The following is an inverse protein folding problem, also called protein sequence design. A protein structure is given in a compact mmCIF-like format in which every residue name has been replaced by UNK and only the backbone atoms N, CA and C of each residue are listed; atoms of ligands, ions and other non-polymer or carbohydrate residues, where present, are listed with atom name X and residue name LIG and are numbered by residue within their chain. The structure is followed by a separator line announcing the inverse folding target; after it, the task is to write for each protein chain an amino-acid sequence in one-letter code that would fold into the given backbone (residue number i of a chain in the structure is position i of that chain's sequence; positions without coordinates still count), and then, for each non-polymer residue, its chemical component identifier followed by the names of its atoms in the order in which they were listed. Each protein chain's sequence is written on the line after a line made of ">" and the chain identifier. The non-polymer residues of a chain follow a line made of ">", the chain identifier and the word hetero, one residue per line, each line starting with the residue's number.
data_IF_305931848673
#
_entry.id   IF_305931848673
#
_cell.length_a   1.000
_cell.length_b   1.000
_cell.length_c   1.000
_cell.angle_alpha   90.00
_cell.angle_beta   90.00
_cell.angle_gamma   90.00
#
_symmetry.space_group_name_H-M   'P 1'
#
loop_
_entity.id
_entity.type
_entity.pdbx_description
1 polymer ?
#
# COMPACT_ATOMS: atom_id res chain seq x y z
N UNK A 1 24.50 -14.51 -8.03
CA UNK A 1 24.62 -14.23 -9.15
C UNK A 1 23.10 -13.98 -10.30
N UNK A 2 21.83 -12.87 -10.47
CA UNK A 2 21.19 -13.34 -10.55
C UNK A 2 21.12 -14.05 -12.14
N UNK A 3 20.34 -15.39 -12.53
CA UNK A 3 20.63 -16.16 -13.84
C UNK A 3 20.60 -14.83 -15.04
N UNK A 4 21.08 -15.41 -16.11
CA UNK A 4 20.78 -14.12 -17.54
C UNK A 4 19.48 -14.54 -17.30
N UNK A 5 19.05 -13.61 -18.53
CA UNK A 5 16.99 -13.44 -18.67
C UNK A 5 17.40 -14.15 -19.86
N UNK A 6 16.14 -14.66 -19.43
CA UNK A 6 15.88 -15.63 -20.28
C UNK A 6 14.17 -16.04 -20.94
N UNK A 7 13.47 -16.74 -21.68
CA UNK A 7 12.38 -17.15 -21.61
C UNK A 7 11.30 -17.22 -20.36
N UNK A 8 12.10 -17.87 -19.44
CA UNK A 8 11.19 -18.24 -18.44
C UNK A 8 11.63 -17.18 -17.16
N UNK A 9 12.32 -16.08 -17.38
CA UNK A 9 12.54 -15.08 -16.63
C UNK A 9 11.05 -14.59 -15.87
N UNK A 10 11.26 -14.60 -14.72
CA UNK A 10 9.16 -14.05 -14.20
C UNK A 10 9.60 -12.68 -14.28
N UNK A 11 8.48 -11.77 -14.60
CA UNK A 11 8.12 -10.43 -14.51
C UNK A 11 7.69 -10.23 -14.04
N UNK A 12 7.78 -9.33 -12.97
CA UNK A 12 7.27 -8.02 -12.00
C UNK A 12 7.44 -6.57 -12.65
N UNK A 13 6.13 -6.11 -12.16
CA UNK A 13 5.95 -4.21 -12.75
C UNK A 13 5.56 -3.85 -11.68
N UNK A 14 5.21 -2.14 -11.83
CA UNK A 14 4.72 -1.71 -11.33
C UNK A 14 4.16 -0.29 -12.86
N UNK A 15 2.78 0.07 -11.90
CA UNK A 15 1.81 1.29 -13.21
C UNK A 15 1.93 2.39 -11.53
N UNK A 16 2.21 2.98 -12.21
CA UNK A 16 2.57 4.60 -11.51
C UNK A 16 2.00 5.65 -12.67
N UNK A 17 1.01 6.82 -12.94
CA UNK A 17 1.47 7.90 -13.59
C UNK A 17 2.26 8.56 -13.91
N UNK A 18 3.37 8.26 -12.86
CA UNK A 18 4.85 8.90 -12.67
C UNK A 18 6.04 7.92 -12.61
N UNK A 19 6.45 6.92 -13.04
CA UNK A 19 7.19 6.41 -12.86
C UNK A 19 8.45 6.65 -12.49
N UNK A 20 9.00 6.05 -11.46
CA UNK A 20 10.63 6.33 -11.37
C UNK A 20 11.43 4.82 -11.21
N UNK A 21 12.83 5.28 -10.84
CA UNK A 21 13.90 4.23 -11.09
C UNK A 21 14.29 3.95 -9.64
N UNK A 22 13.56 3.96 -8.41
CA UNK A 22 13.46 3.89 -7.42
C UNK A 22 12.96 2.24 -7.01
N UNK A 23 12.18 2.12 -7.31
CA UNK A 23 11.73 0.32 -7.43
C UNK A 23 12.06 -0.12 -8.60
N UNK A 24 12.09 0.12 -9.88
CA UNK A 24 13.22 -0.70 -10.31
C UNK A 24 14.85 -1.00 -9.69
N UNK A 25 15.37 -0.09 -9.18
CA UNK A 25 16.91 -0.45 -8.73
C UNK A 25 16.88 -1.27 -7.42
N UNK A 26 15.58 -0.93 -6.44
CA UNK A 26 15.37 -1.65 -5.12
C UNK A 26 14.99 -3.38 -5.77
N UNK A 27 13.69 -3.84 -6.27
CA UNK A 27 13.87 -4.83 -6.45
C UNK A 27 14.93 -5.95 -7.49
N UNK A 28 15.29 -5.35 -8.54
CA UNK A 28 16.54 -6.09 -9.22
C UNK A 28 17.59 -6.06 -8.47
N UNK A 29 17.76 -5.52 -7.47
CA UNK A 29 19.06 -5.46 -6.60
C UNK A 29 18.71 -6.53 -5.87
N UNK A 30 17.56 -7.06 -4.92
CA UNK A 30 17.00 -8.19 -4.49
C UNK A 30 16.95 -8.95 -5.13
N UNK A 31 16.58 -9.30 -6.49
CA UNK A 31 16.49 -10.63 -7.11
C UNK A 31 17.88 -10.71 -7.19
N UNK A 32 18.76 -9.73 -7.42
CA UNK A 32 20.65 -10.46 -7.72
C UNK A 32 20.71 -10.56 -6.56
N UNK A 33 20.82 -10.59 -5.76
CA UNK A 33 20.95 -10.70 -3.92
C UNK A 33 20.54 -11.96 -3.47
N UNK A 34 19.49 -12.59 -4.17
CA UNK A 34 19.14 -13.54 -3.80
C UNK A 34 19.37 -14.51 -4.68
N UNK A 35 19.75 -14.22 -6.09
CA UNK A 35 20.19 -15.06 -7.29
C UNK A 35 18.86 -15.77 -7.57
N UNK A 36 17.35 -14.80 -7.85
CA UNK A 36 16.03 -14.94 -8.18
C UNK A 36 16.03 -14.29 -9.93
N UNK A 37 15.76 -15.50 -10.38
CA UNK A 37 14.98 -15.52 -12.08
C UNK A 37 14.12 -14.47 -12.25
N UNK A 38 14.35 -13.35 -11.89
CA UNK A 38 13.27 -12.50 -11.64
C UNK A 38 13.56 -11.06 -12.28
N UNK A 39 12.53 -10.17 -13.30
CA UNK A 39 12.74 -9.00 -13.76
C UNK A 39 11.51 -7.77 -13.13
N UNK A 40 12.10 -6.96 -12.56
CA UNK A 40 11.31 -5.68 -12.57
C UNK A 40 11.55 -4.57 -13.34
N UNK A 41 10.31 -4.03 -13.50
CA UNK A 41 10.01 -2.86 -14.79
C UNK A 41 9.25 -2.12 -14.27
N UNK A 42 8.92 -1.06 -14.17
CA UNK A 42 8.35 0.45 -14.29
C UNK A 42 7.42 0.60 -15.29
N UNK A 43 6.42 0.89 -15.38
CA UNK A 43 5.79 0.83 -16.59
C UNK A 43 4.39 2.19 -15.51
N UNK A 44 3.71 2.82 -16.55
CA UNK A 44 2.76 3.56 -17.08
C UNK A 44 1.49 3.67 -17.78
N UNK A 45 0.40 4.15 -18.11
CA UNK A 45 -0.70 4.06 -18.90
C UNK A 45 -1.59 5.15 -18.70
N UNK A 46 -2.47 5.13 -19.68
CA UNK A 46 -3.88 5.73 -19.89
C UNK A 46 -5.28 5.03 -19.76
N UNK A 47 -4.40 3.81 -19.68
CA UNK A 47 -5.70 2.36 -19.47
C UNK A 47 -5.33 1.32 -18.44
N UNK A 48 -6.29 1.92 -17.43
CA UNK A 48 -5.91 1.15 -16.44
C UNK A 48 -6.32 -0.59 -16.55
N UNK A 49 -7.50 -0.62 -17.04
CA UNK A 49 -8.11 -1.85 -17.68
C UNK A 49 -7.81 -2.59 -18.14
N UNK A 50 -7.33 -2.29 -19.26
CA UNK A 50 -6.10 -2.39 -20.76
C UNK A 50 -4.92 -3.37 -19.68
N UNK A 51 -4.26 -2.98 -18.71
CA UNK A 51 -2.82 -2.82 -18.37
C UNK A 51 -3.08 -4.08 -17.37
N UNK A 52 -4.24 -3.90 -16.61
CA UNK A 52 -4.72 -5.46 -15.84
C UNK A 52 -4.90 -6.40 -16.22
N UNK A 53 -5.56 -6.08 -17.45
CA UNK A 53 -5.97 -7.46 -18.51
C UNK A 53 -4.65 -7.71 -19.09
N UNK A 54 -3.94 -7.37 -19.27
CA UNK A 54 -2.33 -7.62 -20.30
C UNK A 54 -1.69 -8.10 -18.53
N UNK A 55 -1.55 -7.65 -16.93
CA UNK A 55 -0.99 -8.23 -16.11
C UNK A 55 -1.45 -9.74 -15.95
N UNK A 56 -2.81 -9.74 -16.03
CA UNK A 56 -3.19 -11.50 -15.97
C UNK A 56 -2.73 -12.17 -17.41
N UNK A 57 -3.28 -11.68 -18.86
CA UNK A 57 -3.19 -12.77 -19.49
C UNK A 57 -1.48 -13.02 -20.15
N UNK A 58 -0.35 -12.15 -19.75
CA UNK A 58 0.66 -12.22 -19.83
C UNK A 58 1.89 -12.55 -18.70
N UNK A 59 0.37 -13.33 -17.81
CA UNK A 59 1.16 -14.13 -16.84
C UNK A 59 2.17 -13.30 -16.10
N UNK A 60 1.80 -11.97 -15.53
CA UNK A 60 2.91 -10.75 -14.95
C UNK A 60 2.85 -10.94 -13.58
N UNK A 61 3.76 -12.10 -12.79
CA UNK A 61 3.65 -12.53 -11.83
C UNK A 61 3.28 -11.64 -10.57
N UNK A 62 3.46 -10.10 -10.86
CA UNK A 62 3.47 -9.14 -9.32
C UNK A 62 3.12 -7.98 -9.99
N UNK A 63 2.57 -7.09 -9.65
CA UNK A 63 2.38 -5.54 -9.85
C UNK A 63 2.11 -4.49 -8.37
N UNK A 64 2.93 -3.80 -8.77
CA UNK A 64 3.04 -2.67 -7.11
C UNK A 64 2.01 -1.39 -8.02
N UNK A 65 1.22 -0.96 -7.32
CA UNK A 65 0.09 0.03 -7.86
C UNK A 65 0.56 1.29 -7.16
N UNK A 66 0.70 2.47 -7.64
CA UNK A 66 0.88 3.90 -7.32
C UNK A 66 0.10 4.39 -7.44
N UNK A 67 -0.33 5.50 -7.57
CA UNK A 67 -0.87 7.15 -7.41
C UNK A 67 -0.88 6.86 -9.18
N UNK A 68 -1.91 7.03 -10.26
CA UNK A 68 -3.50 7.50 -9.19
C UNK A 68 -4.43 6.47 -9.27
N UNK A 69 -3.75 4.93 -9.66
CA UNK A 69 -4.45 3.82 -9.81
C UNK A 69 -5.04 3.04 -8.83
N UNK A 70 -4.25 3.22 -7.20
CA UNK A 70 -4.68 2.67 -6.08
C UNK A 70 -6.30 2.23 -5.82
N UNK A 71 -7.02 3.00 -6.35
CA UNK A 71 -8.58 2.68 -5.99
C UNK A 71 -9.09 2.15 -7.37
N UNK A 72 -8.86 2.80 -8.35
CA UNK A 72 -8.65 2.26 -9.91
C UNK A 72 -9.12 0.44 -10.01
N UNK A 73 -7.89 0.01 -9.52
CA UNK A 73 -7.82 -1.23 -9.50
C UNK A 73 -8.74 -1.97 -8.98
N UNK A 74 -9.55 -1.65 -7.79
CA UNK A 74 -10.26 -2.60 -6.68
C UNK A 74 -11.07 -3.33 -7.60
N UNK A 75 -12.06 -2.59 -8.27
CA UNK A 75 -12.99 -3.45 -9.47
C UNK A 75 -12.47 -4.52 -10.43
N UNK A 76 -11.23 -4.43 -10.36
CA UNK A 76 -10.26 -5.22 -11.80
C UNK A 76 -9.96 -6.66 -11.04
N UNK A 77 -9.77 -6.78 -9.32
CA UNK A 77 -9.54 -7.54 -8.90
C UNK A 77 -10.11 -8.99 -8.78
N UNK A 78 -9.60 -10.22 -8.69
CA UNK A 78 -10.54 -11.16 -7.93
C UNK A 78 -10.61 -11.58 -6.55
N UNK A 79 -9.70 -10.96 -6.02
CA UNK A 79 -10.10 -11.47 -4.89
C UNK A 79 -9.02 -9.72 -3.85
N UNK A 80 -9.90 -9.15 -2.89
CA UNK A 80 -8.98 -8.08 -2.43
C UNK A 80 -8.82 -8.40 -0.33
N UNK A 81 -7.31 -8.45 -0.38
CA UNK A 81 -7.37 -8.66 1.09
C UNK A 81 -7.97 -7.98 1.72
N UNK A 82 -7.75 -8.31 3.09
CA UNK A 82 -8.64 -6.93 4.17
C UNK A 82 -7.69 -6.01 4.75
N UNK A 83 -6.28 -6.30 4.24
CA UNK A 83 -5.21 -4.74 4.36
C UNK A 83 -5.67 -4.11 3.41
N UNK A 84 -6.25 -4.39 2.28
CA UNK A 84 -6.51 -3.16 1.79
C UNK A 84 -8.41 -2.88 0.88
N UNK A 85 -8.96 -3.84 1.84
CA UNK A 85 -10.24 -3.24 2.30
C UNK A 85 -10.62 -2.19 3.19
N UNK A 86 -9.76 -2.22 4.06
CA UNK A 86 -9.57 -1.54 5.30
C UNK A 86 -9.35 0.04 5.13
N UNK A 87 -8.91 0.41 3.70
CA UNK A 87 -8.69 1.59 3.28
C UNK A 87 -8.78 1.92 1.91
N UNK A 88 -9.33 1.06 1.52
CA UNK A 88 -10.02 1.30 0.05
C UNK A 88 -8.99 1.45 -1.02
N UNK A 89 -7.78 0.91 -0.74
CA UNK A 89 -6.96 0.94 -1.85
C UNK A 89 -5.52 0.09 -1.91
N UNK A 90 -5.42 -0.33 -3.04
CA UNK A 90 -4.62 -1.28 -3.42
C UNK A 90 -3.00 -0.84 -3.84
N UNK A 91 -2.07 -1.63 -3.54
CA UNK A 91 -0.83 -0.91 -3.85
C UNK A 91 -0.05 -2.34 -4.45
N UNK A 92 -0.37 -3.22 -4.34
CA UNK A 92 0.43 -4.71 -4.45
C UNK A 92 -0.67 -5.76 -4.97
N UNK A 93 -0.34 -6.37 -6.14
CA UNK A 93 -1.32 -7.40 -6.80
C UNK A 93 -0.33 -8.56 -7.11
N UNK A 94 -0.81 -10.07 -6.69
CA UNK A 94 0.01 -10.94 -6.87
C UNK A 94 -1.37 -11.55 -8.38
N UNK A 95 -0.41 -12.44 -9.07
CA UNK A 95 -0.77 -13.13 -10.16
C UNK A 95 -0.31 -14.43 -9.99
N UNK A 96 -1.49 -15.13 -9.41
CA UNK A 96 -1.44 -16.76 -9.62
C UNK A 96 -2.42 -17.22 -10.85
N UNK A 97 -2.09 -17.59 -12.13
CA UNK A 97 -2.35 -18.16 -13.20
C UNK A 97 -3.53 -17.49 -13.30
N UNK A 98 -3.56 -16.31 -13.67
CA UNK A 98 -4.55 -15.53 -13.62
C UNK A 98 -5.53 -15.03 -12.73
N UNK A 99 -5.48 -15.46 -11.55
CA UNK A 99 -6.06 -14.84 -10.20
C UNK A 99 -5.39 -13.93 -9.99
N UNK A 100 -6.12 -12.76 -9.66
CA UNK A 100 -5.32 -11.42 -9.35
C UNK A 100 -6.30 -11.37 -7.79
N UNK A 101 -4.88 -11.47 -6.50
CA UNK A 101 -5.08 -11.02 -5.08
C UNK A 101 -4.46 -9.45 -5.16
N UNK A 102 -5.32 -8.84 -4.51
CA UNK A 102 -4.81 -7.39 -4.49
C UNK A 102 -4.65 -7.06 -2.87
N UNK A 103 -3.42 -6.53 -2.45
CA UNK A 103 -3.05 -6.26 -0.86
C UNK A 103 -2.59 -4.53 -0.77
N UNK A 104 -2.81 -3.94 0.68
CA UNK A 104 -1.89 -3.36 1.24
C UNK A 104 -1.08 -3.10 1.72
N UNK A 105 0.10 -3.16 1.55
CA UNK A 105 1.67 -3.68 2.45
C UNK A 105 1.92 -2.80 3.17
N UNK A 106 1.63 -1.17 3.43
CA UNK A 106 2.01 -0.08 4.12
C UNK A 106 0.68 -0.68 5.09
N UNK A 107 -0.41 -1.16 5.33
CA UNK A 107 -1.04 -1.32 6.43
C UNK A 107 -0.69 -2.78 7.18
N UNK A 108 -0.16 -3.80 5.71
CA UNK A 108 0.40 -4.60 6.45
C UNK A 108 1.92 -5.03 7.85
N UNK A 109 2.56 -3.43 7.12
CA UNK A 109 4.07 -3.08 7.39
C UNK A 109 3.43 -2.28 8.75
N UNK A 110 2.42 -1.66 9.16
CA UNK A 110 2.14 -1.17 10.24
C UNK A 110 1.50 -2.15 11.00
N UNK A 111 0.84 -2.84 10.98
CA UNK A 111 0.05 -3.88 11.68
C UNK A 111 1.55 -4.82 12.62
N UNK A 112 2.46 -5.28 11.60
CA UNK A 112 3.25 -6.17 12.08
C UNK A 112 3.99 -5.38 13.13
N UNK A 113 4.60 -3.92 12.74
CA UNK A 113 4.88 -3.12 13.56
C UNK A 113 4.46 -3.04 15.30
N UNK A 114 3.33 -2.62 14.83
CA UNK A 114 2.56 -2.65 16.41
C UNK A 114 2.35 -3.44 17.01
N UNK A 115 2.46 -5.33 16.31
CA UNK A 115 2.65 -6.11 17.64
C UNK A 115 4.31 -6.61 17.67
N UNK A 116 4.95 -6.10 16.99
CA UNK A 116 6.57 -6.48 17.20
C UNK A 116 6.70 -5.47 18.37
N UNK A 117 6.20 -4.12 18.59
CA UNK A 117 6.32 -3.72 19.46
C UNK A 117 5.68 -3.53 20.76
N UNK A 118 5.13 -4.04 20.87
CA UNK A 118 3.47 -4.62 21.84
C UNK A 118 3.33 -3.04 21.99
N UNK A 119 2.84 -2.55 21.11
CA UNK A 119 2.06 -1.26 21.26
C UNK A 119 0.71 -1.45 22.04
N UNK A 120 0.72 -1.05 23.09
CA UNK A 120 -0.98 -0.99 24.00
C UNK A 120 -1.98 -0.12 23.16
N UNK A 121 -3.09 -0.67 22.55
CA UNK A 121 -4.22 -0.19 22.11
C UNK A 121 -4.43 0.55 23.04
N UNK A 122 -4.72 0.77 24.35
CA UNK A 122 -5.36 1.47 24.82
C UNK A 122 -4.58 3.00 24.96
N UNK A 123 -3.53 3.11 24.54
CA UNK A 123 -3.16 4.18 24.51
C UNK A 123 -3.76 5.20 23.70
N UNK A 124 -3.92 6.70 23.60
CA UNK A 124 -3.92 7.75 23.10
C UNK A 124 -2.78 7.65 21.58
N UNK A 125 -2.84 7.92 20.60
CA UNK A 125 -2.08 8.85 19.85
C UNK A 125 -2.60 9.76 18.71
N UNK A 126 -1.18 10.01 18.23
CA UNK A 126 -1.69 11.54 17.11
C UNK A 126 -0.97 10.90 15.96
N UNK A 127 -1.38 10.89 14.53
CA UNK A 127 -1.18 10.69 13.46
C UNK A 127 -1.09 12.12 12.78
N UNK A 128 -0.06 12.23 11.84
CA UNK A 128 -0.20 13.66 11.27
C UNK A 128 -0.06 13.56 9.87
N UNK A 129 -1.00 13.46 8.79
CA UNK A 129 -1.62 13.58 7.88
C UNK A 129 -2.51 13.21 8.09
N UNK A 130 -2.97 12.96 6.23
CA UNK A 130 -4.25 12.60 5.59
C UNK A 130 -4.39 12.18 4.23
N UNK A 131 -2.81 11.55 3.89
CA UNK A 131 -2.58 11.29 2.35
C UNK A 131 -2.76 9.50 2.65
N UNK A 132 -3.12 8.93 1.80
CA UNK A 132 -2.53 7.47 1.99
C UNK A 132 -1.75 6.48 2.81
N UNK A 133 -0.94 7.33 2.64
CA UNK A 133 0.06 6.43 4.63
C UNK A 133 -0.63 7.01 5.59
N UNK A 134 -1.32 7.72 5.94
CA UNK A 134 -1.79 8.01 7.17
C UNK A 134 -3.23 7.34 7.07
N UNK A 135 -3.64 7.50 5.95
CA UNK A 135 -4.66 6.37 5.37
C UNK A 135 -4.80 5.02 6.26
N UNK A 136 -3.42 4.21 5.93
CA UNK A 136 -3.07 2.82 6.32
C UNK A 136 -2.46 2.96 7.88
N UNK A 137 -1.76 3.63 8.31
CA UNK A 137 -1.80 3.57 9.54
C UNK A 137 -2.94 3.80 10.51
N UNK A 138 -3.68 4.25 10.15
CA UNK A 138 -5.44 5.27 10.74
C UNK A 138 -6.00 3.68 10.43
N UNK A 139 -5.81 3.22 9.81
CA UNK A 139 -6.78 1.88 9.42
C UNK A 139 -5.80 0.37 9.94
N UNK A 140 -4.82 0.54 10.41
CA UNK A 140 -3.96 -0.48 11.08
C UNK A 140 -4.17 -0.25 12.38
N UNK A 141 -4.17 1.13 12.99
CA UNK A 141 -4.54 1.03 14.29
C UNK A 141 -5.73 0.89 14.48
N UNK A 142 -6.98 1.14 13.65
CA UNK A 142 -8.40 0.46 14.23
C UNK A 142 -8.67 -0.41 13.78
N UNK A 143 -7.75 -1.27 13.29
CA UNK A 143 -7.71 -3.28 13.73
C UNK A 143 -7.20 -3.66 14.56
N UNK A 144 -5.65 -2.85 14.70
CA UNK A 144 -5.58 -3.65 16.29
C UNK A 144 -5.72 -3.05 17.68
N UNK A 145 -7.12 -2.41 17.46
CA UNK A 145 -7.64 -2.15 18.57
C UNK A 145 -7.84 -0.72 19.06
N UNK A 146 -7.23 0.59 18.80
CA UNK A 146 -6.54 2.04 19.33
C UNK A 146 -8.58 2.44 19.01
N UNK A 147 -8.80 3.52 19.74
CA UNK A 147 -9.69 4.45 19.61
C UNK A 147 -9.91 5.41 20.11
N UNK A 148 -8.14 5.71 20.69
CA UNK A 148 -8.59 7.11 21.22
C UNK A 148 -7.24 7.54 20.04
N UNK A 149 -7.56 8.58 19.00
CA UNK A 149 -6.90 8.71 17.85
C UNK A 149 -7.00 10.29 17.62
N UNK A 150 -6.39 10.66 17.18
CA UNK A 150 -6.34 12.13 16.53
C UNK A 150 -5.50 12.27 15.32
N UNK A 151 -6.34 12.81 14.36
CA UNK A 151 -5.59 13.04 13.07
C UNK A 151 -5.68 14.34 12.56
N UNK A 152 -3.90 14.72 12.86
CA UNK A 152 -3.68 16.01 12.50
C UNK A 152 -3.26 16.66 11.48
N UNK A 153 -4.30 17.14 10.34
CA UNK A 153 -4.31 17.49 9.01
C UNK A 153 -4.25 18.60 8.56
N UNK A 154 -4.05 19.72 7.69
CA UNK A 154 -3.96 21.24 7.85
C UNK A 154 -5.15 21.16 6.51
N UNK A 155 -5.42 19.85 5.73
CA UNK A 155 -6.57 19.84 4.70
C UNK A 155 -7.96 18.83 5.31
N UNK A 156 -8.41 20.40 6.08
CA UNK A 156 -9.66 19.60 6.77
C UNK A 156 -10.75 18.39 6.39
N UNK A 157 -10.85 18.95 4.81
CA UNK A 157 -11.72 17.79 3.74
C UNK A 157 -11.38 16.43 3.95
N UNK A 158 -9.98 16.21 3.71
CA UNK A 158 -9.33 14.93 4.29
C UNK A 158 -9.43 14.44 5.20
N UNK A 159 -8.75 15.39 6.49
CA UNK A 159 -8.10 15.09 7.73
C UNK A 159 -9.56 14.43 8.35
N UNK A 160 -10.54 15.52 8.04
CA UNK A 160 -12.26 15.11 8.85
C UNK A 160 -12.57 14.03 8.45
N UNK A 161 -12.82 13.66 6.99
CA UNK A 161 -13.47 12.07 6.43
C UNK A 161 -12.61 11.08 6.52
N UNK A 162 -10.96 11.20 6.82
CA UNK A 162 -10.11 10.14 7.38
C UNK A 162 -10.24 9.55 8.86
N UNK A 163 -10.71 10.67 9.99
CA UNK A 163 -11.01 10.69 11.36
C UNK A 163 -12.38 9.86 11.39
N UNK A 164 -13.54 10.51 10.53
CA UNK A 164 -14.73 9.53 10.69
C UNK A 164 -14.78 8.04 10.33
N UNK A 165 -13.62 7.94 9.08
CA UNK A 165 -14.05 6.77 8.46
C UNK A 165 -13.73 5.37 9.91
N UNK A 166 -12.89 6.03 10.70
CA UNK A 166 -12.10 5.30 12.10
C UNK A 166 -12.97 5.52 13.47
N UNK A 167 -13.77 6.20 13.36
CA UNK A 167 -14.06 7.17 14.59
C UNK A 167 -13.21 8.19 15.86
N UNK A 168 -12.05 8.35 15.14
CA UNK A 168 -11.02 9.51 15.46
C UNK A 168 -11.61 10.93 15.53
N UNK A 169 -10.28 11.32 16.28
CA UNK A 169 -10.79 13.01 16.20
C UNK A 169 -9.98 13.56 15.26
N UNK A 170 -10.14 14.78 15.11
CA UNK A 170 -9.37 15.07 13.71
C UNK A 170 -8.95 17.38 13.84
N UNK A 171 -8.20 17.33 14.31
CA UNK A 171 -7.48 18.87 14.49
C UNK A 171 -6.80 19.49 13.09
N UNK A 172 -6.37 20.62 12.86
CA UNK A 172 -5.86 21.35 11.62
C UNK A 172 -3.97 21.39 12.48
N UNK A 173 -4.30 21.54 13.50
CA UNK A 173 -2.65 21.28 13.76
C UNK A 173 -2.84 20.89 15.61
N UNK A 174 -1.35 20.46 16.45
CA UNK A 174 -1.53 19.56 17.03
C UNK A 174 -1.85 20.19 18.61
N UNK A 175 -1.18 21.71 18.39
CA UNK A 175 -1.80 22.82 19.50
C UNK A 175 -0.87 22.29 20.51
N UNK A 176 -1.58 21.86 22.03
CA UNK A 176 -1.13 21.21 23.12
C UNK A 176 -1.17 19.75 23.41
N UNK A 177 -2.07 19.21 22.09
CA UNK A 177 -2.08 17.75 22.42
C UNK A 177 -0.76 17.03 22.33
N UNK A 178 -0.75 15.86 23.73
CA UNK A 178 0.46 15.18 23.16
C UNK A 178 -0.25 13.71 23.45
N UNK A 179 0.76 12.60 23.09
CA UNK A 179 0.41 11.17 22.94
C UNK A 179 1.45 10.75 23.67
N UNK A 180 1.73 9.46 23.53
CA UNK A 180 2.49 8.39 23.86
C UNK A 180 2.98 8.13 22.78
N UNK A 181 2.11 7.81 21.19
CA UNK A 181 2.36 7.23 20.26
C UNK A 181 2.17 8.15 19.42
N UNK A 182 2.94 8.65 18.72
CA UNK A 182 3.05 9.65 17.53
C UNK A 182 3.18 9.05 15.88
#
# INVERSE_FOLDING_TARGET
>A
MRPALNKNTTVCISLSGRPSNHGIKFHNYLYEKHSLDYLYKAMTTTDIEGAIAGVRALGIRGCSVSMPFKQAVIPLMDEVDHSAQVIGAVNTIVNTDGYLHAYNTDVIAVASLLKSHAVDPKLPFLLRGSGGMAAAVAGAFYDAGFRAGTIIARNEAAGTALARRYGYAWAPEPGDLTAPVI
#
